data_IF_375224196356
#
_entry.id   IF_375224196356
#
_cell.length_a   1.000
_cell.length_b   1.000
_cell.length_c   1.000
_cell.angle_alpha   90.00
_cell.angle_beta   90.00
_cell.angle_gamma   90.00
#
_symmetry.space_group_name_H-M   'P 1'
#
loop_
_entity.id
_entity.type
_entity.pdbx_description
1 polymer ?
#
# COMPACT_ATOMS: atom_id res chain seq x y z
N UNK A 1 -7.18 59.58 -8.08
CA UNK A 1 -7.88 58.67 -7.96
C UNK A 1 -7.45 57.16 -8.29
N UNK A 2 -6.22 57.68 -8.68
CA UNK A 2 -5.76 56.26 -9.92
C UNK A 2 -4.84 55.53 -8.56
N UNK A 3 -4.56 56.10 -7.83
CA UNK A 3 -3.74 54.96 -6.93
C UNK A 3 -4.49 53.65 -6.13
N UNK A 4 -5.89 53.96 -6.60
CA UNK A 4 -6.57 52.75 -5.83
C UNK A 4 -6.64 51.46 -6.86
N UNK A 5 -6.60 51.91 -8.21
CA UNK A 5 -7.02 51.27 -9.63
C UNK A 5 -6.15 50.39 -8.86
N UNK A 6 -4.67 50.97 -9.02
CA UNK A 6 -3.43 50.24 -9.16
C UNK A 6 -3.39 48.80 -8.28
N UNK A 7 -3.79 49.54 -6.82
CA UNK A 7 -3.79 48.45 -5.63
C UNK A 7 -4.70 47.40 -5.99
N UNK A 8 -5.75 47.62 -6.78
CA UNK A 8 -7.10 46.02 -6.70
C UNK A 8 -6.09 45.25 -8.14
N UNK A 9 -5.80 45.77 -9.08
CA UNK A 9 -5.06 45.07 -10.23
C UNK A 9 -4.23 44.00 -9.73
N UNK A 10 -3.22 44.36 -8.51
CA UNK A 10 -1.94 43.93 -8.03
C UNK A 10 -2.39 42.86 -7.20
N UNK A 11 -3.82 42.83 -6.24
CA UNK A 11 -4.82 41.79 -5.89
C UNK A 11 -5.17 40.77 -6.29
N UNK A 12 -5.53 41.52 -6.99
CA UNK A 12 -6.78 40.68 -8.13
C UNK A 12 -5.65 39.31 -9.25
N UNK A 13 -4.10 39.89 -9.46
CA UNK A 13 -3.01 39.33 -9.86
C UNK A 13 -2.81 38.25 -8.45
N UNK A 14 -1.89 38.64 -7.71
CA UNK A 14 -2.20 37.77 -6.72
C UNK A 14 -2.35 36.61 -5.83
N UNK A 15 -3.75 37.08 -6.40
CA UNK A 15 -4.98 35.82 -6.01
C UNK A 15 -4.79 34.77 -7.00
N UNK A 16 -4.55 35.30 -8.40
CA UNK A 16 -4.90 34.67 -9.40
C UNK A 16 -4.15 33.56 -9.56
N UNK A 17 -2.56 33.79 -9.14
CA UNK A 17 -1.36 33.16 -9.27
C UNK A 17 -1.42 32.41 -8.23
N UNK A 18 -2.09 32.78 -7.39
CA UNK A 18 -1.97 31.36 -5.68
C UNK A 18 -3.07 30.76 -5.91
N UNK A 19 -4.69 30.80 -6.75
CA UNK A 19 -5.58 30.11 -6.94
C UNK A 19 -4.83 28.82 -8.05
N UNK A 20 -3.90 29.18 -9.03
CA UNK A 20 -3.15 29.03 -10.04
C UNK A 20 -2.02 27.87 -9.36
N UNK A 21 -1.69 28.47 -8.58
CA UNK A 21 -0.55 27.44 -7.91
C UNK A 21 -1.48 26.41 -6.67
N UNK A 22 -2.38 26.48 -6.16
CA UNK A 22 -3.26 25.95 -5.22
C UNK A 22 -3.84 24.17 -5.74
N UNK A 23 -4.15 24.99 -7.22
CA UNK A 23 -4.63 23.91 -8.02
C UNK A 23 -4.10 22.93 -8.62
N UNK A 24 -2.70 23.30 -9.14
CA UNK A 24 -1.74 22.66 -9.86
C UNK A 24 -1.09 21.72 -9.03
N UNK A 25 -0.43 22.35 -7.35
CA UNK A 25 0.45 21.10 -6.69
C UNK A 25 -0.51 20.28 -6.03
N UNK A 26 -2.16 20.28 -5.89
CA UNK A 26 -2.77 19.63 -5.11
C UNK A 26 -2.79 18.15 -5.84
N UNK A 27 -2.64 17.71 -6.91
CA UNK A 27 -2.68 16.59 -7.64
C UNK A 27 -1.57 15.73 -7.49
N UNK A 28 -0.76 16.69 -7.26
CA UNK A 28 0.81 15.62 -7.74
C UNK A 28 1.29 15.53 -5.86
N UNK A 29 0.94 16.51 -5.09
CA UNK A 29 0.95 16.18 -3.55
C UNK A 29 0.43 14.66 -3.29
N UNK A 30 -1.31 14.54 -3.64
CA UNK A 30 -1.48 13.33 -3.47
C UNK A 30 -1.18 12.21 -3.40
N UNK A 31 -0.80 12.45 -5.46
CA UNK A 31 0.08 11.20 -5.89
C UNK A 31 1.54 10.67 -5.04
N UNK A 32 2.09 11.82 -4.71
CA UNK A 32 3.35 11.63 -3.98
C UNK A 32 2.90 11.12 -2.76
N UNK A 33 2.02 11.31 -2.32
CA UNK A 33 1.50 10.68 -0.92
C UNK A 33 0.83 9.53 -1.10
N UNK A 34 0.38 9.15 -1.76
CA UNK A 34 -0.21 7.79 -2.64
C UNK A 34 1.06 6.86 -2.68
N UNK A 35 2.18 7.41 -3.54
CA UNK A 35 3.11 6.48 -4.08
C UNK A 35 4.31 6.22 -2.79
N UNK A 36 4.55 7.52 -1.62
CA UNK A 36 4.83 7.55 -0.75
C UNK A 36 4.29 6.33 0.56
N UNK A 37 3.32 6.20 0.57
CA UNK A 37 2.22 4.66 1.33
C UNK A 37 2.61 3.92 0.60
N UNK A 38 2.41 3.59 -0.70
CA UNK A 38 2.51 2.58 -1.43
C UNK A 38 4.26 1.92 -1.39
N UNK A 39 5.58 2.78 -1.41
CA UNK A 39 6.53 2.49 -0.89
C UNK A 39 6.66 1.97 0.74
N UNK A 40 5.99 2.26 1.06
CA UNK A 40 6.10 1.87 2.49
C UNK A 40 5.25 0.37 3.12
N UNK A 41 4.25 0.47 2.19
CA UNK A 41 3.37 -0.92 2.29
C UNK A 41 3.80 -1.72 1.44
N UNK A 42 4.82 -2.01 0.63
CA UNK A 42 5.26 -2.85 -0.50
C UNK A 42 6.82 -3.52 0.69
N UNK A 43 7.20 -2.50 1.45
CA UNK A 43 8.23 -2.92 2.29
C UNK A 43 7.69 -3.33 3.68
N UNK A 44 6.83 -3.22 4.07
CA UNK A 44 5.84 -3.47 5.51
C UNK A 44 5.66 -5.14 4.88
N UNK A 45 5.30 -5.70 4.06
CA UNK A 45 4.73 -7.00 3.08
C UNK A 45 6.14 -7.64 2.81
N UNK A 46 7.12 -7.19 2.43
CA UNK A 46 8.17 -7.99 2.05
C UNK A 46 8.75 -8.44 3.39
N UNK A 47 9.17 -7.48 4.07
CA UNK A 47 9.47 -7.47 5.45
C UNK A 47 9.15 -8.44 6.50
N UNK A 48 8.22 -8.90 6.58
CA UNK A 48 7.55 -10.06 7.07
C UNK A 48 7.43 -11.50 6.55
N UNK A 49 7.74 -11.37 4.81
CA UNK A 49 7.31 -12.19 3.68
C UNK A 49 8.84 -13.31 3.92
N UNK A 50 10.20 -12.11 4.38
CA UNK A 50 11.47 -12.44 4.43
C UNK A 50 11.40 -13.02 5.62
N UNK A 51 11.10 -12.29 7.01
CA UNK A 51 11.07 -13.43 8.01
C UNK A 51 10.30 -14.20 8.21
N UNK A 52 9.47 -14.65 7.42
CA UNK A 52 8.59 -15.91 7.36
C UNK A 52 9.27 -16.67 6.67
N UNK A 53 10.27 -16.45 5.66
CA UNK A 53 10.70 -17.72 4.88
C UNK A 53 12.17 -17.88 6.07
N UNK A 54 12.89 -16.94 6.94
CA UNK A 54 13.73 -17.31 7.52
C UNK A 54 13.20 -18.45 8.48
N UNK A 55 12.16 -17.99 9.42
CA UNK A 55 10.90 -19.06 10.10
C UNK A 55 10.87 -20.63 9.53
N UNK A 56 10.98 -20.46 8.36
CA UNK A 56 10.53 -21.94 7.49
C UNK A 56 11.58 -22.56 7.45
N UNK A 57 12.90 -21.72 7.00
CA UNK A 57 14.26 -22.57 6.75
C UNK A 57 14.85 -23.10 7.96
N UNK A 58 14.05 -22.04 9.82
CA UNK A 58 15.33 -22.62 10.75
C UNK A 58 13.80 -23.73 11.55
N UNK A 59 12.89 -23.56 11.13
CA UNK A 59 11.51 -24.40 12.10
C UNK A 59 11.55 -25.85 11.29
N UNK A 60 11.54 -25.49 9.51
CA UNK A 60 11.67 -27.04 8.91
C UNK A 60 9.84 -26.82 9.14
N UNK A 61 9.28 -25.65 9.43
CA UNK A 61 7.73 -25.75 9.11
C UNK A 61 7.52 -24.24 8.81
N UNK A 62 5.91 -23.95 8.16
CA UNK A 62 5.42 -22.98 8.16
C UNK A 62 5.02 -22.39 9.86
N UNK A 63 5.13 -20.75 9.94
CA UNK A 63 4.58 -20.28 11.16
C UNK A 63 2.87 -20.42 11.23
N UNK A 64 2.23 -20.53 11.96
CA UNK A 64 0.05 -20.63 12.12
C UNK A 64 0.13 -19.14 11.15
N UNK A 65 -1.03 -19.35 10.54
CA UNK A 65 -1.46 -18.29 9.66
C UNK A 65 -2.28 -17.10 10.41
N UNK A 66 -1.91 -16.42 10.74
CA UNK A 66 -2.29 -15.41 11.64
C UNK A 66 -1.70 -14.32 11.69
N UNK A 67 -1.24 -13.32 12.69
CA UNK A 67 -0.42 -11.97 12.95
C UNK A 67 1.19 -12.22 12.66
N UNK A 68 1.32 -11.19 12.07
CA UNK A 68 3.29 -11.32 11.93
C UNK A 68 3.57 -11.46 13.32
N UNK A 69 3.24 -11.05 14.39
CA UNK A 69 3.02 -11.44 15.83
C UNK A 69 4.15 -12.47 15.88
N UNK A 70 3.13 -13.60 15.83
CA UNK A 70 4.44 -14.84 15.93
C UNK A 70 5.74 -15.04 15.39
N UNK A 71 5.76 -13.98 14.32
CA UNK A 71 7.46 -14.00 13.85
C UNK A 71 8.63 -12.93 14.35
N UNK A 72 7.73 -11.88 15.66
CA UNK A 72 8.41 -11.05 16.62
C UNK A 72 8.30 -12.09 17.87
N UNK A 73 7.47 -12.63 18.33
CA UNK A 73 7.66 -13.66 19.70
C UNK A 73 8.56 -14.77 19.44
N UNK A 74 8.87 -15.35 18.01
CA UNK A 74 10.02 -16.37 17.92
C UNK A 74 11.28 -15.53 17.25
N UNK A 75 11.49 -14.14 17.60
CA UNK A 75 12.52 -13.55 17.32
C UNK A 75 13.24 -12.86 15.89
N UNK A 76 12.14 -13.53 15.02
CA UNK A 76 12.12 -13.11 12.98
C UNK A 76 12.38 -11.80 13.04
N UNK A 77 11.14 -11.44 13.96
CA UNK A 77 11.12 -9.45 13.79
C UNK A 77 11.41 -9.11 14.96
N UNK A 78 12.09 -7.70 14.91
CA UNK A 78 12.36 -6.96 16.28
C UNK A 78 10.50 -6.43 16.78
N UNK A 79 9.81 -6.06 15.56
CA UNK A 79 8.42 -5.97 15.93
C UNK A 79 7.31 -6.06 14.58
N UNK A 80 6.25 -5.87 14.57
CA UNK A 80 5.60 -5.89 13.54
C UNK A 80 5.34 -4.64 12.82
N UNK A 81 5.64 -4.36 11.39
CA UNK A 81 5.40 -3.55 10.82
C UNK A 81 3.94 -2.55 10.61
N UNK A 82 4.00 -1.24 10.85
CA UNK A 82 2.46 -0.68 10.90
C UNK A 82 2.13 -0.32 9.53
N UNK A 83 1.21 -0.10 9.03
CA UNK A 83 0.16 -0.47 8.14
C UNK A 83 0.15 1.14 7.76
N UNK A 84 0.57 1.59 6.32
CA UNK A 84 0.83 3.23 6.28
C UNK A 84 -0.37 3.50 5.57
N UNK A 85 -1.11 2.37 5.31
CA UNK A 85 -2.46 3.10 4.28
C UNK A 85 -3.76 3.21 5.65
N UNK A 86 -3.84 2.13 6.42
CA UNK A 86 -5.07 1.60 7.73
C UNK A 86 -4.18 1.78 9.36
N UNK A 87 -4.54 2.53 10.27
CA UNK A 87 -4.08 2.38 11.36
C UNK A 87 -4.18 0.76 12.11
N UNK A 88 -5.36 0.35 11.51
CA UNK A 88 -6.34 -0.84 12.31
C UNK A 88 -5.58 -2.23 11.89
N UNK A 89 -4.72 -2.34 10.59
CA UNK A 89 -4.99 -3.56 10.04
C UNK A 89 -3.16 -3.99 9.63
N UNK A 90 -2.29 -4.27 10.45
CA UNK A 90 -0.97 -4.70 10.61
C UNK A 90 -0.64 -5.49 9.43
N UNK A 91 0.41 -5.73 8.71
CA UNK A 91 0.26 -7.35 7.50
C UNK A 91 -0.33 -8.85 8.90
N UNK A 92 -0.67 -9.56 8.03
CA UNK A 92 -0.87 -10.83 8.45
C UNK A 92 -0.27 -12.29 7.46
N UNK A 93 -0.20 -13.17 8.08
CA UNK A 93 0.10 -14.31 7.12
C UNK A 93 -1.12 -15.21 6.90
N UNK A 94 -1.34 -15.39 5.97
CA UNK A 94 -2.36 -15.68 5.01
C UNK A 94 -2.17 -17.29 4.35
N UNK A 95 -2.88 -17.98 4.55
CA UNK A 95 -3.20 -19.41 3.71
C UNK A 95 -3.94 -19.36 2.57
N UNK A 96 -3.67 -19.81 1.47
CA UNK A 96 -4.72 -19.24 0.20
C UNK A 96 -4.39 -20.49 -0.77
N UNK A 97 -3.33 -21.44 -0.95
CA UNK A 97 -3.45 -22.47 -1.98
C UNK A 97 -2.49 -23.54 -1.75
N UNK A 98 -2.83 -24.11 -0.17
CA UNK A 98 -1.94 -25.67 0.33
C UNK A 98 -2.18 -26.39 0.60
N UNK A 99 -3.50 -26.35 1.76
CA UNK A 99 -3.70 -27.29 2.54
C UNK A 99 -3.71 -26.12 3.94
N UNK A 100 -4.16 -27.69 5.18
CA UNK A 100 -3.98 -27.16 6.84
C UNK A 100 -2.78 -26.58 6.89
N UNK A 101 -2.33 -25.54 7.72
CA UNK A 101 -1.32 -24.96 8.15
C UNK A 101 -0.37 -25.04 7.00
N UNK A 102 -0.38 -23.99 5.89
CA UNK A 102 0.66 -23.55 4.77
C UNK A 102 0.31 -21.84 4.74
N UNK A 103 1.37 -21.17 5.28
CA UNK A 103 1.38 -19.69 4.77
C UNK A 103 2.45 -19.38 3.60
N UNK A 104 1.31 -18.68 2.68
CA UNK A 104 1.86 -19.21 0.78
C UNK A 104 2.02 -17.35 0.93
N UNK A 105 1.28 -16.64 1.28
CA UNK A 105 1.59 -14.95 1.59
C UNK A 105 1.24 -14.36 2.38
N UNK A 106 2.02 -13.13 2.51
CA UNK A 106 1.33 -11.84 3.31
C UNK A 106 0.48 -11.23 2.64
N UNK A 107 -0.26 -10.87 3.86
CA UNK A 107 -1.66 -9.65 3.53
C UNK A 107 -1.38 -8.54 3.99
N UNK A 108 -1.67 -7.30 3.32
CA UNK A 108 -2.29 -5.90 4.14
C UNK A 108 -2.75 -5.87 3.84
N UNK A 109 -3.99 -5.33 4.75
CA UNK A 109 -5.43 -4.86 4.68
C UNK A 109 -5.33 -2.91 3.78
N UNK A 110 -5.65 -2.60 2.44
CA UNK A 110 -5.88 -1.20 1.89
C UNK A 110 -6.55 -0.31 1.74
N UNK A 111 -7.76 -0.98 2.49
CA UNK A 111 -8.71 -0.12 3.06
C UNK A 111 -9.85 -0.45 1.54
N UNK A 112 -11.20 0.32 1.74
CA UNK A 112 -12.35 0.09 1.37
C UNK A 112 -12.49 0.52 0.48
N UNK A 113 -12.99 -0.27 -1.00
CA UNK A 113 -13.74 0.41 -2.10
C UNK A 113 -14.36 1.84 -2.25
N UNK A 114 -14.66 2.16 -1.17
CA UNK A 114 -15.24 3.50 -1.34
C UNK A 114 -14.30 4.68 -0.49
N UNK A 115 -12.99 4.53 -0.53
CA UNK A 115 -11.70 5.24 -0.12
C UNK A 115 -10.88 5.26 -1.26
N UNK A 116 -11.20 6.51 -2.15
CA UNK A 116 -10.05 7.32 -3.26
C UNK A 116 -8.75 6.88 -2.85
N UNK A 117 -8.53 7.05 -1.59
CA UNK A 117 -7.00 7.25 -0.90
C UNK A 117 -6.65 5.84 -1.19
N UNK A 118 -7.65 4.80 -0.66
CA UNK A 118 -7.11 3.43 -0.81
C UNK A 118 -6.69 2.79 -2.37
N UNK A 119 -7.49 3.31 -3.11
CA UNK A 119 -7.68 2.92 -4.36
C UNK A 119 -6.18 3.47 -5.43
N UNK A 120 -6.01 5.00 -5.01
CA UNK A 120 -4.69 5.87 -5.60
C UNK A 120 -3.55 5.08 -5.03
N UNK A 121 -3.16 4.58 -3.99
CA UNK A 121 -2.17 4.00 -3.16
C UNK A 121 -1.91 2.01 -3.95
N UNK A 122 -3.70 1.91 -3.69
CA UNK A 122 -3.09 0.35 -4.75
C UNK A 122 -2.71 0.07 -6.50
N UNK A 123 -2.96 1.24 -7.14
CA UNK A 123 -2.81 1.49 -8.31
C UNK A 123 -1.16 1.78 -8.27
N UNK A 124 -1.02 3.26 -7.32
CA UNK A 124 0.58 3.33 -6.99
C UNK A 124 1.31 1.70 -7.05
N UNK A 125 1.05 0.70 -6.20
CA UNK A 125 1.90 -0.14 -6.08
C UNK A 125 2.35 -1.29 -7.26
N UNK A 126 0.86 -1.34 -7.71
CA UNK A 126 0.96 -1.71 -8.81
C UNK A 126 2.47 -1.36 -9.89
N UNK A 127 1.74 -0.33 -10.33
CA UNK A 127 2.71 0.53 -11.34
C UNK A 127 4.24 0.48 -10.89
N UNK A 128 4.41 -0.16 -9.26
CA UNK A 128 5.48 -0.20 -8.70
C UNK A 128 6.25 -1.34 -9.05
N UNK A 129 5.32 -2.43 -8.86
CA UNK A 129 5.55 -3.71 -8.91
C UNK A 129 5.46 -4.42 -10.68
N UNK A 130 4.77 -3.55 -11.47
CA UNK A 130 4.73 -4.23 -12.87
C UNK A 130 5.16 -3.35 -13.65
N UNK A 131 5.32 -1.96 -13.46
CA UNK A 131 6.31 -0.87 -14.40
C UNK A 131 5.36 -0.24 -15.25
N UNK A 132 3.71 -0.72 -15.07
CA UNK A 132 2.66 -0.18 -15.92
C UNK A 132 1.75 0.75 -15.68
N UNK A 133 1.08 1.43 -16.17
CA UNK A 133 -0.38 1.60 -15.64
C UNK A 133 -1.70 0.78 -15.62
N UNK A 134 -1.84 -0.08 -15.37
CA UNK A 134 -2.89 -0.82 -15.47
C UNK A 134 -4.09 -1.14 -14.66
N UNK A 135 -4.81 -1.10 -14.62
CA UNK A 135 -6.45 -1.34 -13.88
C UNK A 135 -5.44 -2.48 -12.58
N UNK A 136 -6.13 -1.99 -11.83
CA UNK A 136 -5.78 -3.08 -10.32
C UNK A 136 -6.36 -4.37 -10.48
N UNK A 137 -5.88 -5.34 -10.29
CA UNK A 137 -6.26 -6.45 -10.29
C UNK A 137 -7.27 -7.22 -9.44
N UNK A 138 -7.83 -7.24 -10.26
CA UNK A 138 -9.27 -8.03 -9.15
C UNK A 138 -9.39 -9.78 -9.02
N UNK A 139 -8.30 -10.29 -9.67
CA UNK A 139 -7.98 -11.55 -9.32
C UNK A 139 -7.32 -11.51 -8.39
N UNK A 140 -6.89 -12.77 -7.39
CA UNK A 140 -6.38 -12.73 -5.91
C UNK A 140 -5.27 -13.44 -6.73
N UNK A 141 -4.27 -12.84 -6.13
CA UNK A 141 -2.80 -12.79 -6.46
C UNK A 141 -2.27 -14.28 -6.36
N UNK A 142 -2.83 -15.19 -6.14
CA UNK A 142 -2.67 -16.53 -6.37
C UNK A 142 -2.04 -17.23 -8.07
N UNK A 143 -3.45 -16.14 -8.42
CA UNK A 143 -3.33 -16.25 -10.09
C UNK A 143 -2.17 -15.78 -10.63
N UNK A 144 -1.47 -15.28 -10.15
CA UNK A 144 -0.70 -14.56 -10.65
C UNK A 144 1.08 -15.45 -10.55
N UNK A 145 1.50 -15.58 -11.75
CA UNK A 145 2.68 -16.58 -12.30
C UNK A 145 4.08 -15.76 -11.44
N UNK A 146 4.21 -14.46 -11.15
CA UNK A 146 5.36 -13.73 -11.08
C UNK A 146 6.18 -13.52 -10.00
N UNK A 147 5.25 -13.86 -8.80
CA UNK A 147 6.12 -13.88 -7.55
C UNK A 147 6.32 -12.41 -6.92
N UNK A 148 5.72 -11.50 -7.51
CA UNK A 148 5.82 -10.05 -7.23
C UNK A 148 5.00 -9.42 -6.46
N UNK A 149 5.48 -8.77 -4.95
CA UNK A 149 4.46 -8.19 -4.45
C UNK A 149 3.52 -7.41 -5.19
N UNK A 150 1.90 -6.86 -4.95
CA UNK A 150 1.26 -6.09 -5.41
C UNK A 150 0.05 -5.44 -4.30
N UNK A 151 -0.73 -5.35 -5.34
CA UNK A 151 -2.15 -4.76 -4.78
C UNK A 151 -2.86 -5.43 -5.63
N UNK A 152 -4.17 -5.85 -4.72
CA UNK A 152 -5.27 -6.79 -5.51
C UNK A 152 -6.85 -6.50 -5.09
N UNK A 153 -7.59 -6.00 -5.48
CA UNK A 153 -9.31 -5.44 -5.20
C UNK A 153 -9.59 -6.95 -4.77
N UNK A 154 -10.17 -7.39 -3.51
CA UNK A 154 -10.96 -8.44 -3.19
C UNK A 154 -12.46 -8.14 -3.89
N UNK A 155 -13.15 -9.34 -3.96
CA UNK A 155 -14.29 -9.05 -4.32
C UNK A 155 -15.70 -8.67 -3.22
N UNK A 156 -15.09 -9.05 -1.96
CA UNK A 156 -16.11 -8.47 -0.67
C UNK A 156 -15.53 -7.13 -0.31
N UNK A 157 -15.19 -6.53 -1.26
CA UNK A 157 -15.87 -5.05 -1.05
C UNK A 157 -13.93 -4.00 -0.76
N UNK A 158 -12.79 -4.22 -0.27
CA UNK A 158 -11.46 -4.25 0.17
C UNK A 158 -10.25 -4.11 -0.77
N UNK A 159 -9.44 -3.29 -1.02
CA UNK A 159 -8.09 -3.42 -1.42
C UNK A 159 -7.19 -4.26 -0.40
N UNK A 160 -6.16 -4.79 -0.86
CA UNK A 160 -5.24 -5.43 -0.06
C UNK A 160 -3.68 -5.54 -0.74
N UNK A 161 -3.01 -5.27 0.03
CA UNK A 161 -2.00 -5.44 -0.47
C UNK A 161 -1.16 -6.61 -0.44
N UNK A 162 -0.40 -7.31 -0.94
CA UNK A 162 0.43 -8.62 -0.69
C UNK A 162 1.77 -8.98 -1.40
N UNK A 163 2.28 -9.62 -0.54
CA UNK A 163 3.70 -10.22 -1.14
C UNK A 163 3.66 -11.97 -0.61
N UNK A 164 4.63 -12.25 -1.61
CA UNK A 164 4.65 -14.22 -1.72
C UNK A 164 5.49 -14.21 -0.71
N UNK A 165 5.48 -15.37 -0.05
CA UNK A 165 6.81 -16.17 0.28
C UNK A 165 7.64 -16.69 -0.12
#
# INVERSE_FOLDING_TARGET
>A
MSQVLIGIIGVILFIGLALAGAMFLGPRFQESAANSRASAAIQAVTQVAQATNLYMLDEGRPPPPTNAQVLVDAGYLKAVPVNPITSSSPPQLWEMAGGPNHVDMIVMHGGSLADDGAKAVCDAINKQSTGYEGPTPTADPTMTSDGVSGCWRASFGAYYVWAKI
#
